data_IF_958922795839
#
_entry.id   IF_958922795839
#
_cell.length_a   1.000
_cell.length_b   1.000
_cell.length_c   1.000
_cell.angle_alpha   90.00
_cell.angle_beta   90.00
_cell.angle_gamma   90.00
#
_symmetry.space_group_name_H-M   'P 1'
#
loop_
_entity.id
_entity.type
_entity.pdbx_description
1 polymer ?
#
# COMPACT_ATOMS: atom_id res chain seq x y z
N UNK A 1 -46.45 4.77 -43.09
CA UNK A 1 -45.50 3.44 -42.00
C UNK A 1 -44.05 3.23 -42.48
N UNK A 2 -43.04 3.51 -42.26
CA UNK A 2 -41.93 2.61 -41.93
C UNK A 2 -40.75 3.76 -41.00
N UNK A 3 -40.90 2.78 -40.21
CA UNK A 3 -40.01 2.88 -38.80
C UNK A 3 -38.50 3.08 -39.11
N UNK A 4 -37.70 4.13 -38.78
CA UNK A 4 -36.65 4.50 -38.94
C UNK A 4 -35.63 3.68 -37.45
N UNK A 5 -34.99 2.96 -38.05
CA UNK A 5 -33.98 2.46 -36.46
C UNK A 5 -32.96 2.85 -36.82
N UNK A 6 -32.55 3.75 -35.94
CA UNK A 6 -31.11 4.12 -34.94
C UNK A 6 -30.45 2.47 -34.70
N UNK A 7 -29.25 2.19 -34.64
CA UNK A 7 -28.05 1.84 -33.77
C UNK A 7 -28.01 2.08 -32.82
N UNK A 8 -28.51 1.87 -31.59
CA UNK A 8 -28.55 2.55 -29.90
C UNK A 8 -26.64 2.33 -30.21
N UNK A 9 -25.61 3.29 -29.90
CA UNK A 9 -24.18 2.64 -29.39
C UNK A 9 -24.21 2.21 -28.26
N UNK A 10 -23.38 0.93 -28.13
CA UNK A 10 -22.59 0.60 -27.11
C UNK A 10 -21.58 1.20 -26.68
N UNK A 11 -21.36 2.20 -25.68
CA UNK A 11 -20.69 2.52 -25.00
C UNK A 11 -19.50 1.19 -24.43
N UNK A 12 -18.52 0.38 -24.44
CA UNK A 12 -18.27 -0.67 -23.86
C UNK A 12 -17.22 0.35 -23.11
N UNK A 13 -17.26 -0.24 -21.88
CA UNK A 13 -15.46 -0.03 -21.18
C UNK A 13 -15.16 -1.41 -20.69
N UNK A 14 -14.71 -2.26 -22.07
CA UNK A 14 -13.72 -2.86 -21.91
C UNK A 14 -12.49 -2.33 -21.13
N UNK A 15 -11.56 -2.53 -20.15
CA UNK A 15 -10.58 -2.09 -19.95
C UNK A 15 -9.63 -3.26 -20.33
N UNK A 16 -9.21 -3.41 -21.77
CA UNK A 16 -8.32 -4.78 -21.76
C UNK A 16 -7.17 -4.05 -21.90
N UNK A 17 -6.19 -3.67 -20.82
CA UNK A 17 -5.30 -3.70 -20.39
C UNK A 17 -4.41 -4.15 -19.41
N UNK A 18 -3.09 -4.79 -19.68
CA UNK A 18 -2.85 -5.59 -18.45
C UNK A 18 -3.29 -4.77 -17.04
N UNK A 19 -3.22 -5.18 -15.57
CA UNK A 19 -3.57 -5.31 -13.88
C UNK A 19 -2.51 -3.70 -13.98
N UNK A 20 -2.56 -2.89 -13.62
CA UNK A 20 -1.68 -1.88 -13.04
C UNK A 20 -1.41 -2.17 -11.85
N UNK A 21 0.36 -1.95 -11.66
CA UNK A 21 0.72 -1.88 -10.29
C UNK A 21 0.06 -1.44 -9.07
N UNK A 22 0.02 -1.79 -8.31
CA UNK A 22 -0.48 -1.32 -7.04
C UNK A 22 0.31 -1.61 -5.87
N UNK A 23 0.54 -0.78 -5.38
CA UNK A 23 1.78 -0.53 -4.18
C UNK A 23 0.90 -0.15 -2.65
N UNK A 24 1.05 -1.09 -1.50
CA UNK A 24 0.40 -0.61 0.07
C UNK A 24 1.40 -0.09 0.17
N UNK A 25 1.45 0.82 0.83
CA UNK A 25 2.23 1.84 1.76
C UNK A 25 1.43 1.88 3.19
N UNK A 26 2.56 1.25 4.17
CA UNK A 26 2.65 1.76 5.29
C UNK A 26 3.44 2.66 6.23
N UNK A 27 2.70 2.84 7.27
CA UNK A 27 3.33 4.09 7.39
C UNK A 27 2.22 5.62 8.75
N UNK A 28 3.27 6.31 9.09
CA UNK A 28 2.56 6.93 10.15
C UNK A 28 1.36 7.61 9.89
N UNK A 29 0.25 7.78 11.14
CA UNK A 29 -0.76 8.65 11.51
C UNK A 29 -0.61 9.97 11.44
N UNK A 30 1.18 10.36 11.91
CA UNK A 30 1.60 11.19 12.35
C UNK A 30 2.70 11.74 11.21
N UNK A 31 2.62 13.01 11.40
CA UNK A 31 4.03 13.30 10.63
C UNK A 31 5.29 13.66 10.50
N UNK A 32 5.54 12.97 11.83
CA UNK A 32 7.17 13.07 12.52
C UNK A 32 7.79 14.10 12.93
N UNK A 33 8.86 14.17 13.66
CA UNK A 33 9.43 15.46 13.63
C UNK A 33 10.20 16.61 12.68
N UNK A 34 10.56 15.55 12.02
CA UNK A 34 11.67 16.57 11.18
C UNK A 34 11.08 16.09 9.61
N UNK A 35 10.60 17.29 8.74
CA UNK A 35 10.03 17.94 7.51
C UNK A 35 10.40 16.84 6.42
N UNK A 36 11.48 15.93 6.95
CA UNK A 36 12.31 15.05 5.66
C UNK A 36 11.07 13.57 5.32
N UNK A 37 10.56 13.65 6.51
CA UNK A 37 9.45 13.01 6.22
C UNK A 37 8.30 12.66 5.65
N UNK A 38 7.64 14.02 5.41
CA UNK A 38 6.57 14.28 5.32
C UNK A 38 6.89 14.99 3.88
N UNK A 39 8.43 15.29 3.40
CA UNK A 39 8.47 15.80 2.03
C UNK A 39 8.84 14.20 1.11
N UNK A 40 8.99 12.99 1.72
CA UNK A 40 9.18 11.90 1.32
C UNK A 40 7.83 11.20 1.00
N UNK A 41 7.30 11.66 1.79
CA UNK A 41 5.83 11.02 1.42
C UNK A 41 5.17 11.71 0.36
N UNK A 42 5.25 13.07 -0.11
CA UNK A 42 4.91 13.75 -1.18
C UNK A 42 5.60 13.04 -2.17
N UNK A 43 6.99 12.85 -2.29
CA UNK A 43 7.94 12.64 -3.34
C UNK A 43 7.60 11.00 -3.70
N UNK A 44 7.02 10.01 -2.84
CA UNK A 44 6.36 9.30 -2.97
C UNK A 44 5.14 9.00 -4.21
N UNK A 45 4.43 9.97 -3.28
CA UNK A 45 3.21 10.43 -4.22
C UNK A 45 3.33 10.57 -5.38
N UNK A 46 4.28 11.54 -5.99
CA UNK A 46 4.69 12.24 -7.29
C UNK A 46 4.94 11.06 -8.05
N UNK A 47 5.76 9.84 -7.55
CA UNK A 47 7.05 8.72 -8.04
C UNK A 47 5.78 8.07 -8.74
N UNK A 48 4.93 7.75 -7.84
CA UNK A 48 3.76 6.62 -8.02
C UNK A 48 3.06 6.96 -9.14
N UNK A 49 2.27 8.10 -8.86
CA UNK A 49 1.75 8.74 -10.02
C UNK A 49 2.49 8.83 -11.47
N UNK A 50 3.53 9.53 -11.47
CA UNK A 50 4.76 9.39 -12.73
C UNK A 50 4.81 7.97 -13.43
N UNK A 51 4.67 6.76 -12.47
CA UNK A 51 4.97 5.11 -12.81
C UNK A 51 3.54 4.75 -12.93
N UNK A 52 2.44 5.37 -13.19
CA UNK A 52 1.21 4.70 -13.42
C UNK A 52 0.68 3.97 -12.33
N UNK A 53 1.19 4.14 -11.07
CA UNK A 53 1.03 3.05 -9.90
C UNK A 53 0.03 3.35 -8.70
N UNK A 54 -0.95 2.52 -8.57
CA UNK A 54 -2.43 2.71 -7.81
C UNK A 54 -1.73 2.56 -6.35
N UNK A 55 -2.13 3.09 -5.14
CA UNK A 55 -2.26 3.20 -4.13
C UNK A 55 -3.17 2.16 -3.14
N UNK A 56 -2.63 1.06 -2.50
CA UNK A 56 -3.10 0.80 -1.18
C UNK A 56 -2.81 1.30 0.11
N UNK A 57 -3.72 1.60 0.85
CA UNK A 57 -3.08 2.25 2.33
C UNK A 57 -4.09 1.83 3.34
N UNK A 58 -4.33 2.50 4.90
CA UNK A 58 -4.72 2.40 5.67
C UNK A 58 -5.90 3.45 6.20
N UNK A 59 -6.27 4.31 4.97
CA UNK A 59 -7.55 5.26 4.82
C UNK A 59 -7.32 6.36 5.94
N UNK A 60 -6.04 6.48 6.04
CA UNK A 60 -6.05 7.96 6.98
C UNK A 60 -5.98 9.42 6.19
N UNK A 61 -6.52 10.23 6.88
CA UNK A 61 -6.51 11.86 6.49
C UNK A 61 -5.16 12.46 6.78
N UNK A 62 -4.26 12.33 7.76
CA UNK A 62 -3.61 13.00 8.69
C UNK A 62 -2.28 11.56 8.48
N UNK A 63 -0.93 12.83 8.70
CA UNK A 63 0.29 12.54 8.78
C UNK A 63 0.68 11.80 7.08
N UNK A 64 1.57 10.90 7.39
CA UNK A 64 2.19 10.46 6.12
C UNK A 64 0.68 9.92 5.64
N UNK A 65 0.55 9.24 5.99
CA UNK A 65 -0.60 8.23 5.16
C UNK A 65 -1.70 9.64 4.50
N UNK A 66 -2.48 10.59 4.90
CA UNK A 66 -2.91 11.70 4.51
C UNK A 66 -2.09 12.08 3.30
N UNK A 67 -1.00 12.32 3.89
CA UNK A 67 -0.12 13.18 2.03
C UNK A 67 0.02 12.54 0.76
N UNK A 68 0.69 11.16 0.91
CA UNK A 68 1.41 10.28 0.07
C UNK A 68 -0.47 10.16 -0.82
N UNK A 69 -1.53 9.79 -0.17
CA UNK A 69 -2.50 9.70 -0.51
C UNK A 69 -3.33 11.04 -1.70
N UNK A 70 -3.30 12.33 -0.87
CA UNK A 70 -3.54 13.18 -1.45
C UNK A 70 -2.62 13.95 -2.18
N UNK A 71 -1.69 13.72 -2.30
CA UNK A 71 -0.49 13.96 -3.56
C UNK A 71 -0.79 13.25 -4.62
N UNK A 72 -1.12 11.71 -4.89
CA UNK A 72 -1.35 10.45 -5.97
C UNK A 72 -2.70 11.04 -6.57
N UNK A 73 -3.67 11.02 -4.98
CA UNK A 73 -5.06 11.32 -5.82
C UNK A 73 -5.19 13.22 -6.62
N UNK A 74 -4.43 13.88 -6.30
CA UNK A 74 -4.34 15.11 -7.20
C UNK A 74 -3.58 15.21 -8.79
N UNK A 75 -2.93 13.80 -8.60
CA UNK A 75 -2.52 13.95 -10.10
C UNK A 75 -2.98 13.25 -10.93
N UNK A 76 -3.58 11.56 -10.58
CA UNK A 76 -3.98 10.83 -10.81
C UNK A 76 -5.49 10.78 -10.63
N UNK A 77 -6.60 11.41 -10.19
CA UNK A 77 -7.73 11.25 -9.70
C UNK A 77 -8.18 9.89 -8.52
N UNK A 78 -9.20 10.22 -7.84
CA UNK A 78 -9.50 9.34 -6.77
C UNK A 78 -9.77 7.88 -7.12
N UNK A 79 -9.43 7.42 -8.31
CA UNK A 79 -9.55 6.03 -8.35
C UNK A 79 -8.06 5.71 -8.35
N UNK A 80 -7.29 6.05 -8.53
CA UNK A 80 -5.63 5.93 -8.27
C UNK A 80 -5.25 5.65 -6.61
N UNK A 81 -6.45 5.80 -6.00
CA UNK A 81 -6.23 5.36 -4.26
C UNK A 81 -7.53 4.68 -3.69
N UNK A 82 -6.96 3.91 -3.05
CA UNK A 82 -7.72 2.89 -1.97
C UNK A 82 -7.25 3.11 -0.55
N UNK A 83 -8.09 3.79 0.12
CA UNK A 83 -8.44 3.55 1.73
C UNK A 83 -8.73 2.03 2.13
N UNK A 84 -8.12 1.43 2.84
CA UNK A 84 -9.38 -0.06 3.90
C UNK A 84 -8.97 0.79 5.39
N UNK A 85 -10.27 1.19 5.99
CA UNK A 85 -10.30 1.17 7.32
C UNK A 85 -10.85 0.47 8.01
N UNK A 86 -10.60 0.49 9.09
CA UNK A 86 -11.63 -0.50 10.53
C UNK A 86 -12.94 0.68 10.51
N UNK A 87 -13.76 -0.32 11.36
CA UNK A 87 -15.59 0.36 11.42
C UNK A 87 -15.21 0.96 12.83
N UNK A 88 -14.16 0.46 13.81
CA UNK A 88 -13.61 1.07 14.76
C UNK A 88 -13.31 2.56 14.83
N UNK A 89 -12.10 2.80 13.39
CA UNK A 89 -11.63 4.01 12.99
C UNK A 89 -12.56 5.34 12.89
N UNK A 90 -13.46 4.76 12.18
CA UNK A 90 -14.50 5.55 11.55
C UNK A 90 -15.33 6.39 12.84
N UNK A 91 -15.22 5.45 14.23
CA UNK A 91 -15.99 5.92 14.95
C UNK A 91 -15.36 6.96 15.64
N UNK A 92 -14.27 6.62 15.63
CA UNK A 92 -12.92 7.82 16.69
C UNK A 92 -12.18 8.78 15.88
N UNK A 93 -12.32 8.72 14.47
CA UNK A 93 -11.67 9.73 13.39
C UNK A 93 -13.33 10.78 13.01
N UNK A 94 -13.78 10.74 13.72
CA UNK A 94 -15.24 12.29 13.26
C UNK A 94 -15.21 13.56 13.66
N UNK A 95 -13.80 13.74 13.89
CA UNK A 95 -13.37 14.95 14.06
C UNK A 95 -12.58 15.56 13.40
N UNK A 96 -13.29 15.73 12.29
CA UNK A 96 -13.76 16.96 11.47
C UNK A 96 -12.96 16.93 9.94
N UNK A 97 -11.85 15.95 9.42
CA UNK A 97 -11.13 15.77 8.39
C UNK A 97 -12.21 14.73 7.21
N UNK A 98 -12.87 14.12 8.06
CA UNK A 98 -13.93 12.79 7.73
C UNK A 98 -15.49 13.52 7.40
N UNK A 99 -15.42 14.52 6.04
CA UNK A 99 -16.79 15.19 5.73
C UNK A 99 -17.09 14.39 4.65
N UNK A 100 -17.49 13.37 4.48
CA UNK A 100 -18.06 13.06 3.24
C UNK A 100 -18.89 11.10 3.65
N UNK A 101 -20.04 11.08 3.32
CA UNK A 101 -20.79 9.99 3.41
C UNK A 101 -20.69 8.91 2.28
N UNK A 102 -20.03 7.57 2.37
CA UNK A 102 -20.21 6.46 1.48
C UNK A 102 -21.64 6.03 0.66
N UNK A 103 -21.96 5.17 0.14
CA UNK A 103 -23.13 4.97 -0.48
C UNK A 103 -23.65 3.72 0.72
N UNK A 104 -23.15 3.31 2.06
CA UNK A 104 -23.99 2.87 2.98
C UNK A 104 -24.09 3.84 4.48
N UNK A 105 -23.85 5.44 4.19
CA UNK A 105 -24.12 6.07 5.40
C UNK A 105 -22.95 6.68 6.14
N UNK A 106 -21.70 5.99 6.17
CA UNK A 106 -20.74 6.05 6.61
C UNK A 106 -19.75 6.85 6.66
N UNK A 107 -19.29 7.86 7.65
CA UNK A 107 -18.59 9.06 7.32
C UNK A 107 -17.01 8.52 6.96
N UNK A 108 -16.55 8.67 5.70
CA UNK A 108 -15.18 8.43 5.32
C UNK A 108 -14.60 9.56 4.81
N UNK A 109 -13.34 9.57 4.09
CA UNK A 109 -12.41 10.66 4.06
C UNK A 109 -12.99 11.24 2.88
N UNK A 110 -12.90 12.26 2.26
CA UNK A 110 -13.38 12.89 1.25
C UNK A 110 -12.82 12.59 -0.40
N UNK A 111 -13.48 11.64 -1.10
CA UNK A 111 -12.76 10.65 -2.47
C UNK A 111 -12.03 11.72 -3.14
N UNK A 112 -12.60 12.91 -3.72
CA UNK A 112 -11.88 13.58 -4.37
C UNK A 112 -10.72 14.61 -3.76
N UNK A 113 -10.27 14.26 -2.34
CA UNK A 113 -9.22 14.21 -2.23
C UNK A 113 -8.07 13.03 -1.64
N UNK A 114 -8.56 12.20 -1.13
CA UNK A 114 -7.69 10.86 -0.43
C UNK A 114 -8.41 9.40 -1.27
N UNK A 115 -8.88 9.68 -2.13
CA UNK A 115 -9.34 8.60 -3.06
C UNK A 115 -10.68 7.77 -2.13
N UNK A 116 -10.83 6.71 -3.07
CA UNK A 116 -11.93 5.99 -2.68
C UNK A 116 -11.25 4.80 -1.45
N UNK A 117 -12.81 4.63 -0.49
CA UNK A 117 -12.77 3.97 0.82
C UNK A 117 -13.27 2.71 0.93
N UNK A 118 -12.93 2.06 1.58
CA UNK A 118 -13.67 0.72 2.17
C UNK A 118 -13.21 0.52 3.22
N UNK A 119 -14.97 0.30 4.25
CA UNK A 119 -14.91 0.41 5.71
C UNK A 119 -15.48 -1.53 5.82
N UNK A 120 -14.73 -1.62 6.40
CA UNK A 120 -14.25 -3.41 7.10
C UNK A 120 -14.46 -3.56 8.25
N UNK A 121 -15.01 -4.89 8.84
CA UNK A 121 -15.71 -4.91 10.39
C UNK A 121 -13.87 -4.77 11.17
N UNK A 122 -13.27 -5.72 10.47
CA UNK A 122 -11.70 -5.37 12.03
C UNK A 122 -10.18 -5.20 11.24
N UNK A 123 -9.55 -5.13 12.25
CA UNK A 123 -8.12 -5.06 11.47
C UNK A 123 -7.38 -5.92 10.89
N UNK A 124 -8.12 -7.70 10.86
CA UNK A 124 -7.88 -8.29 10.46
C UNK A 124 -7.97 -8.36 9.25
N UNK A 125 -9.90 -7.98 8.97
CA UNK A 125 -9.99 -8.15 7.65
C UNK A 125 -9.11 -7.04 6.86
N UNK A 126 -8.95 -5.75 7.28
CA UNK A 126 -8.71 -4.89 7.03
C UNK A 126 -6.83 -4.92 6.12
N UNK A 127 -6.01 -5.59 7.04
CA UNK A 127 -4.70 -6.34 6.54
C UNK A 127 -4.72 -6.98 5.45
N UNK A 128 -5.46 -7.98 5.48
CA UNK A 128 -6.14 -9.24 4.22
C UNK A 128 -6.09 -8.58 3.32
N UNK A 129 -7.52 -7.61 2.84
CA UNK A 129 -7.94 -6.80 1.81
C UNK A 129 -6.94 -5.66 1.46
N UNK A 130 -5.96 -5.33 2.22
CA UNK A 130 -4.62 -4.59 1.86
C UNK A 130 -4.15 -5.35 1.19
N UNK A 131 -3.68 -6.78 1.46
CA UNK A 131 -2.47 -7.22 0.95
C UNK A 131 -3.34 -8.04 -0.73
N UNK A 132 -4.33 -8.20 -0.11
CA UNK A 132 -4.92 -9.04 -1.58
C UNK A 132 -4.74 -8.36 -2.86
N UNK A 133 -5.59 -7.00 -2.65
CA UNK A 133 -5.30 -5.68 -3.49
C UNK A 133 -4.25 -5.85 -4.31
N UNK A 134 -2.82 -5.51 -3.25
CA UNK A 134 -1.15 -5.99 -3.75
C UNK A 134 -1.08 -7.30 -4.45
N UNK A 135 -1.73 -8.31 -3.87
CA UNK A 135 -1.46 -9.73 -4.81
C UNK A 135 -2.31 -9.61 -6.12
N UNK A 136 -3.38 -9.24 -5.93
CA UNK A 136 -4.17 -9.22 -7.25
C UNK A 136 -3.37 -7.66 -8.22
N UNK A 137 -2.68 -7.20 -8.25
CA UNK A 137 -2.30 -6.26 -8.53
C UNK A 137 -1.00 -6.58 -9.79
N UNK A 138 -0.76 -6.07 -11.03
CA UNK A 138 0.14 -6.21 -12.08
C UNK A 138 1.68 -5.76 -11.95
N UNK A 139 2.59 -6.15 -12.50
CA UNK A 139 3.98 -6.67 -12.08
C UNK A 139 4.83 -5.07 -11.79
N UNK A 140 5.36 -4.91 -10.53
CA UNK A 140 6.29 -3.85 -9.56
C UNK A 140 5.14 -3.54 -8.49
N UNK A 141 3.94 -4.57 -8.29
CA UNK A 141 3.40 -4.53 -7.32
C UNK A 141 4.31 -4.89 -6.26
N UNK A 142 3.68 -4.18 -4.48
CA UNK A 142 4.30 -4.73 -3.41
C UNK A 142 4.18 -3.97 -2.21
N UNK A 143 4.95 -4.03 -1.17
CA UNK A 143 4.68 -2.89 -0.05
C UNK A 143 6.06 -1.93 0.48
N UNK A 144 5.88 -1.15 0.64
CA UNK A 144 6.43 0.00 1.07
C UNK A 144 6.34 0.27 2.62
N UNK A 145 6.89 0.40 3.46
CA UNK A 145 7.45 0.87 4.57
C UNK A 145 7.75 2.03 4.76
N UNK A 146 7.35 3.04 4.58
CA UNK A 146 7.66 4.28 5.19
C UNK A 146 7.67 4.46 6.54
N UNK A 147 8.22 5.75 7.13
CA UNK A 147 8.55 6.17 8.86
C UNK A 147 6.95 6.13 9.64
N UNK A 148 6.84 5.19 10.72
CA UNK A 148 6.08 5.21 10.91
C UNK A 148 6.17 4.15 12.31
N UNK A 149 5.35 4.09 13.47
CA UNK A 149 5.06 3.53 14.96
C UNK A 149 5.21 2.13 14.67
N UNK A 150 4.63 1.58 16.08
CA UNK A 150 4.33 -0.24 16.37
C UNK A 150 3.26 -0.79 15.11
N UNK A 151 2.36 -0.17 14.71
CA UNK A 151 1.17 -0.45 13.37
C UNK A 151 2.02 -0.50 12.47
N UNK A 152 3.04 0.06 12.12
CA UNK A 152 3.63 -0.13 10.67
C UNK A 152 4.81 -0.75 10.55
N UNK A 153 5.39 -1.12 11.70
CA UNK A 153 6.33 -1.98 12.09
C UNK A 153 5.38 -3.70 11.70
N UNK A 154 4.16 -3.78 12.59
CA UNK A 154 3.36 -4.60 12.67
C UNK A 154 3.26 -5.17 11.52
N UNK A 155 2.66 -4.20 10.01
CA UNK A 155 2.61 -4.64 9.07
C UNK A 155 3.23 -5.04 8.10
N UNK A 156 4.81 -4.30 8.19
CA UNK A 156 6.05 -4.88 7.47
C UNK A 156 6.00 -5.90 8.03
N UNK A 157 6.01 -6.62 9.24
CA UNK A 157 6.72 -7.89 9.49
C UNK A 157 6.00 -9.20 9.31
N UNK A 158 4.49 -8.56 9.19
CA UNK A 158 3.72 -9.58 8.46
C UNK A 158 3.73 -9.71 7.46
N UNK A 159 3.43 -8.73 6.36
CA UNK A 159 3.73 -8.95 4.98
C UNK A 159 5.35 -9.91 5.06
N UNK A 160 5.92 -9.79 5.59
CA UNK A 160 7.63 -10.22 5.28
C UNK A 160 7.54 -11.82 5.53
N UNK A 161 6.73 -11.83 6.95
CA UNK A 161 6.47 -13.42 7.15
C UNK A 161 5.70 -13.71 6.01
N UNK A 162 4.37 -13.69 5.65
CA UNK A 162 3.75 -14.31 4.50
C UNK A 162 4.42 -14.28 3.65
N UNK A 163 5.28 -13.65 2.70
CA UNK A 163 6.67 -13.75 2.02
C UNK A 163 7.35 -14.80 2.29
N UNK A 164 7.98 -14.94 3.59
CA UNK A 164 8.59 -15.94 3.79
C UNK A 164 8.23 -17.62 3.95
N UNK A 165 6.91 -17.49 4.05
CA UNK A 165 5.97 -18.86 4.41
C UNK A 165 5.76 -19.19 2.70
N UNK A 166 5.90 -18.51 1.91
CA UNK A 166 5.46 -18.73 0.43
C UNK A 166 3.63 -18.13 -0.05
N UNK A 167 3.21 -17.14 0.75
CA UNK A 167 1.90 -16.70 1.25
C UNK A 167 1.60 -15.70 -0.58
N UNK A 168 2.68 -14.92 -0.85
CA UNK A 168 3.35 -14.39 -1.61
C UNK A 168 4.15 -14.03 -2.15
N UNK A 169 4.48 -12.98 -3.39
CA UNK A 169 5.63 -13.00 -3.90
C UNK A 169 6.48 -11.74 -4.32
N UNK A 170 4.88 -10.72 -3.47
CA UNK A 170 5.91 -9.40 -4.08
C UNK A 170 6.46 -8.93 -3.04
N UNK A 171 7.73 -8.25 -3.66
CA UNK A 171 8.86 -7.19 -2.90
C UNK A 171 8.15 -6.20 -1.78
N UNK A 172 9.71 -6.32 -0.96
CA UNK A 172 8.91 -5.82 0.43
C UNK A 172 9.68 -4.29 0.53
N UNK A 173 9.66 -2.93 0.61
CA UNK A 173 10.94 -1.98 0.89
C UNK A 173 10.39 -0.98 1.93
N UNK A 174 11.85 -0.97 2.94
CA UNK A 174 11.89 0.19 4.09
C UNK A 174 12.30 1.37 3.23
N UNK A 175 11.45 2.27 2.74
CA UNK A 175 12.09 3.94 2.45
C UNK A 175 12.57 4.39 3.77
N UNK A 176 13.73 4.40 3.66
CA UNK A 176 15.30 4.68 4.95
C UNK A 176 15.25 6.06 4.91
N UNK A 177 14.26 7.03 5.04
CA UNK A 177 14.47 8.39 5.01
C UNK A 177 15.44 8.94 6.48
N UNK A 178 16.29 9.48 6.08
CA UNK A 178 17.15 10.17 7.35
C UNK A 178 17.69 9.34 8.58
N UNK A 179 17.87 7.84 7.87
CA UNK A 179 18.21 6.41 9.17
C UNK A 179 16.90 5.99 10.21
N UNK A 180 15.82 6.78 9.03
CA UNK A 180 14.80 6.09 10.31
C UNK A 180 14.43 4.62 10.45
N UNK A 181 15.32 3.44 9.60
CA UNK A 181 14.81 2.29 9.45
C UNK A 181 16.51 1.72 10.16
N UNK A 182 17.43 2.62 10.23
CA UNK A 182 18.66 1.11 10.33
C UNK A 182 18.76 0.47 11.61
N UNK A 183 17.60 0.85 12.53
CA UNK A 183 17.96 0.03 13.94
C UNK A 183 17.15 -1.24 13.46
N UNK A 184 16.04 -1.57 12.93
CA UNK A 184 15.32 -2.01 12.14
C UNK A 184 16.10 -3.31 10.84
N UNK A 185 16.90 -2.33 10.51
CA UNK A 185 18.03 -3.30 9.07
C UNK A 185 19.39 -4.14 10.14
N UNK A 186 19.97 -3.28 10.93
CA UNK A 186 20.54 -3.94 12.02
C UNK A 186 19.98 -5.21 13.10
N UNK A 187 18.76 -4.73 13.41
CA UNK A 187 18.17 -6.12 13.59
C UNK A 187 18.42 -7.06 12.67
N UNK A 188 17.82 -7.03 11.68
CA UNK A 188 17.93 -8.19 10.85
C UNK A 188 19.29 -8.54 10.60
N UNK A 189 20.31 -7.88 10.25
CA UNK A 189 21.59 -8.54 10.61
C UNK A 189 21.79 -9.01 11.62
N UNK A 190 21.51 -9.11 12.51
CA UNK A 190 21.46 -9.86 13.69
C UNK A 190 20.77 -11.25 13.65
N UNK A 191 19.56 -11.00 13.59
CA UNK A 191 18.70 -11.88 13.35
C UNK A 191 19.33 -13.43 12.26
N UNK A 192 19.73 -12.67 11.32
CA UNK A 192 20.61 -13.79 10.35
C UNK A 192 22.00 -13.93 10.59
N UNK A 193 22.65 -13.50 11.56
CA UNK A 193 24.41 -14.05 12.34
C UNK A 193 23.44 -14.96 12.93
N UNK A 194 22.61 -14.30 13.64
CA UNK A 194 22.28 -15.62 14.97
C UNK A 194 21.29 -16.96 14.41
N UNK A 195 21.26 -17.09 13.27
CA UNK A 195 20.25 -17.71 12.57
C UNK A 195 19.20 -17.91 12.57
N UNK A 196 18.64 -17.03 13.34
CA UNK A 196 16.18 -16.70 13.43
C UNK A 196 16.08 -16.55 12.11
N UNK A 197 17.51 -15.80 11.14
CA UNK A 197 16.43 -15.38 9.82
C UNK A 197 17.50 -16.24 9.06
N UNK A 198 17.22 -17.17 7.80
CA UNK A 198 18.15 -17.85 6.69
C UNK A 198 18.37 -16.47 5.99
N UNK A 199 19.70 -16.78 5.79
CA UNK A 199 20.52 -15.76 4.89
C UNK A 199 20.33 -15.60 3.63
N UNK A 200 19.76 -16.35 2.90
CA UNK A 200 18.61 -16.66 1.93
C UNK A 200 17.68 -15.48 2.07
N UNK A 201 16.78 -16.00 3.04
CA UNK A 201 15.44 -14.45 3.50
C UNK A 201 15.71 -13.31 3.75
N UNK A 202 16.99 -13.05 3.78
CA UNK A 202 17.38 -11.36 4.67
C UNK A 202 17.02 -10.42 2.79
N UNK A 203 16.89 -11.41 1.79
CA UNK A 203 16.65 -10.20 0.68
C UNK A 203 14.86 -10.14 0.80
N UNK A 204 14.28 -11.04 1.50
CA UNK A 204 12.74 -10.46 1.30
C UNK A 204 12.82 -9.04 1.52
N UNK A 205 13.15 -8.80 2.38
CA UNK A 205 13.10 -7.21 3.00
C UNK A 205 14.14 -6.12 2.51
N UNK A 206 14.03 -5.20 1.58
CA UNK A 206 15.14 -4.78 1.38
C UNK A 206 14.80 -3.07 1.84
N UNK A 207 16.21 -2.26 1.39
CA UNK A 207 16.10 -0.65 2.26
C UNK A 207 16.04 -0.15 0.62
N UNK A 208 15.44 1.08 1.01
CA UNK A 208 15.95 2.46 -0.38
C UNK A 208 16.04 3.66 0.16
N UNK A 209 16.61 4.86 -0.11
CA UNK A 209 17.07 5.87 0.57
C UNK A 209 15.95 7.13 -0.46
N UNK A 210 15.21 6.30 -1.38
CA UNK A 210 14.87 7.24 -1.99
C UNK A 210 13.22 6.84 -2.43
N UNK A 211 12.32 7.29 -2.88
CA UNK A 211 11.03 6.84 -3.24
C UNK A 211 11.57 6.02 -4.87
N UNK A 212 11.91 6.44 -5.90
CA UNK A 212 11.97 6.21 -6.79
C UNK A 212 12.66 5.23 -7.01
N UNK A 213 13.72 4.83 -5.64
CA UNK A 213 14.57 3.66 -5.65
C UNK A 213 13.98 2.50 -5.13
N UNK A 214 12.75 3.01 -4.49
CA UNK A 214 11.62 1.95 -3.78
C UNK A 214 11.25 1.14 -4.54
N UNK A 215 10.26 2.09 -5.45
CA UNK A 215 9.65 1.58 -6.68
C UNK A 215 10.34 0.85 -7.65
N UNK A 216 11.83 1.28 -7.93
CA UNK A 216 12.26 -0.04 -8.76
C UNK A 216 12.87 -1.01 -7.90
N UNK A 217 13.06 -0.92 -6.70
CA UNK A 217 13.37 -2.18 -6.07
C UNK A 217 11.92 -3.38 -6.27
N UNK A 218 10.71 -2.52 -5.23
CA UNK A 218 10.01 -3.63 -6.23
C UNK A 218 9.43 -4.07 -7.58
N UNK A 219 9.59 -3.49 -8.41
CA UNK A 219 9.47 -4.04 -9.99
C UNK A 219 10.71 -4.96 -10.28
N UNK A 220 12.22 -4.51 -9.14
CA UNK A 220 13.27 -5.61 -9.67
C UNK A 220 12.92 -7.02 -8.87
N UNK A 221 12.20 -7.24 -7.70
CA UNK A 221 12.26 -7.77 -6.72
C UNK A 221 12.27 -9.23 -7.08
N UNK A 222 13.20 -10.12 -7.08
CA UNK A 222 13.03 -11.70 -7.13
C UNK A 222 12.66 -12.44 -5.79
N UNK A 223 11.76 -13.33 -6.01
CA UNK A 223 11.74 -14.35 -4.78
C UNK A 223 12.66 -14.87 -4.35
N UNK A 224 13.11 -15.29 -2.87
CA UNK A 224 14.26 -15.49 -2.58
C UNK A 224 14.24 -17.09 -2.60
N UNK A 225 15.39 -17.55 -2.57
CA UNK A 225 15.52 -19.06 -3.17
C UNK A 225 15.15 -19.66 -1.67
N UNK A 226 15.35 -19.39 -0.55
CA UNK A 226 15.17 -19.73 0.70
C UNK A 226 13.43 -19.72 1.34
N UNK A 227 12.61 -19.48 0.45
CA UNK A 227 10.93 -19.47 0.98
C UNK A 227 10.97 -20.96 1.16
N UNK A 228 9.50 -20.90 1.53
CA UNK A 228 9.10 -22.25 2.40
C UNK A 228 7.89 -22.67 0.97
N UNK A 229 7.57 -23.70 0.12
CA UNK A 229 7.27 -24.21 -0.70
C UNK A 229 6.18 -24.67 0.15
N UNK A 230 5.43 -23.83 0.87
CA UNK A 230 4.05 -24.36 1.44
C UNK A 230 3.10 -24.39 1.02
N UNK A 231 2.29 -25.37 0.77
CA UNK A 231 0.58 -25.72 0.55
C UNK A 231 -0.39 -25.43 0.92
N UNK A 232 -0.81 -23.62 1.25
CA UNK A 232 -2.39 -23.52 2.04
C UNK A 232 -3.12 -24.05 1.45
N UNK A 233 -3.63 -24.87 1.66
CA UNK A 233 -5.13 -25.15 1.36
C UNK A 233 -6.19 -24.29 1.76
N UNK A 234 -7.18 -24.05 0.79
CA UNK A 234 -8.16 -23.01 0.68
C UNK A 234 -9.30 -23.40 1.22
N UNK A 235 -9.56 -23.62 3.16
CA UNK A 235 -10.31 -23.56 3.52
C UNK A 235 -11.87 -22.93 3.43
#
# INVERSE_FOLDING_TARGET
MTSDTQPSGQNGHSSNGAPRAKVCVYCGANAGSSPLHLEAARELGRAMAANNIDLVYGGGTVGLMGEVAKTLVSINGPDSVHGIIPEALVKYERDGTYQTTNKSNQVVPEESVYGRTTVVKDMHTRKKLMAEEVFAGGPGSGFIGLSGGFGTVEEIFETTTWNQLGIHSNGIVLLNINGYWDGIVQWLDKAVEEGFVKEANKNILVTSTTPEGALKALRDYKVSDGIYQLKWESS
#
